data_IF_707905579330
#
_entry.id   IF_707905579330
#
_cell.length_a   1.000
_cell.length_b   1.000
_cell.length_c   1.000
_cell.angle_alpha   90.00
_cell.angle_beta   90.00
_cell.angle_gamma   90.00
#
_symmetry.space_group_name_H-M   'P 1'
#
loop_
_entity.id
_entity.type
_entity.pdbx_description
1 polymer ?
#
# COMPACT_ATOMS: atom_id res chain seq x y z
N UNK A 1 22.09 -4.65 -32.34
CA UNK A 1 21.51 -3.37 -31.62
C UNK A 1 19.84 -2.81 -31.76
N UNK A 2 18.86 -3.17 -30.89
CA UNK A 2 17.99 -3.22 -30.90
C UNK A 2 17.27 -2.41 -29.54
N UNK A 3 16.77 -1.43 -29.72
CA UNK A 3 16.31 0.08 -29.54
C UNK A 3 15.55 -0.18 -27.89
N UNK A 4 16.47 0.54 -27.05
CA UNK A 4 16.25 0.38 -25.63
C UNK A 4 14.38 0.76 -25.46
N UNK A 5 13.53 -0.17 -24.79
CA UNK A 5 12.05 0.38 -24.42
C UNK A 5 12.40 1.83 -23.53
N UNK A 6 12.03 2.82 -24.40
CA UNK A 6 12.04 4.34 -24.04
C UNK A 6 11.29 4.23 -23.00
N UNK A 7 11.10 3.99 -21.65
CA UNK A 7 10.15 3.87 -20.76
C UNK A 7 9.54 5.75 -20.92
N UNK A 8 8.08 5.49 -21.02
CA UNK A 8 6.83 6.80 -21.10
C UNK A 8 7.59 7.88 -19.92
N UNK A 9 8.88 7.83 -19.09
CA UNK A 9 9.65 8.68 -18.07
C UNK A 9 10.48 10.04 -19.12
N UNK A 10 10.86 9.06 -20.11
CA UNK A 10 11.66 10.09 -21.07
C UNK A 10 10.69 11.36 -21.37
N UNK A 11 9.41 10.71 -21.94
CA UNK A 11 9.20 12.19 -22.80
C UNK A 11 7.48 12.55 -22.55
N UNK A 12 6.95 12.10 -21.16
CA UNK A 12 5.85 12.61 -20.43
C UNK A 12 6.10 13.70 -19.28
N UNK A 13 4.77 14.97 -19.35
CA UNK A 13 4.83 15.65 -18.28
C UNK A 13 4.48 14.50 -16.82
N UNK A 14 5.84 14.94 -16.12
CA UNK A 14 5.27 13.50 -14.57
C UNK A 14 5.23 14.86 -13.48
N UNK A 15 3.99 14.89 -13.23
CA UNK A 15 3.33 15.75 -12.34
C UNK A 15 3.04 14.53 -10.50
N UNK A 16 3.33 15.13 -9.62
CA UNK A 16 2.92 14.31 -8.36
C UNK A 16 1.98 15.39 -7.88
N UNK A 17 0.59 14.67 -7.17
CA UNK A 17 -0.76 15.29 -6.46
C UNK A 17 -0.24 14.45 -4.85
N UNK A 18 -0.58 15.18 -4.08
CA UNK A 18 -0.33 14.90 -2.96
C UNK A 18 -2.13 14.37 -1.92
N UNK A 19 -2.32 13.78 -2.01
CA UNK A 19 -4.13 13.27 -1.52
C UNK A 19 -4.28 13.04 0.16
N UNK A 20 -4.65 14.32 0.55
CA UNK A 20 -5.09 14.19 1.75
C UNK A 20 -6.27 13.30 2.21
N UNK A 21 -6.66 11.77 3.28
CA UNK A 21 -7.61 11.39 3.59
C UNK A 21 -7.41 11.06 4.61
N UNK A 22 -8.16 10.62 5.35
CA UNK A 22 -8.52 10.12 7.15
C UNK A 22 -7.16 10.94 8.08
N UNK A 23 -6.31 12.30 7.18
CA UNK A 23 -5.20 12.88 8.46
C UNK A 23 -3.97 12.18 7.64
N UNK A 24 -3.89 11.35 6.59
CA UNK A 24 -3.00 11.09 5.79
C UNK A 24 -2.43 11.94 4.60
N UNK A 25 -1.70 11.65 4.53
CA UNK A 25 -0.73 12.16 2.89
C UNK A 25 -0.28 11.19 2.02
N UNK A 26 -0.74 10.79 0.69
CA UNK A 26 -0.31 9.96 0.08
C UNK A 26 0.01 10.73 -1.57
N UNK A 27 1.30 10.15 -1.66
CA UNK A 27 2.11 11.01 -3.42
C UNK A 27 1.48 9.72 -4.73
N UNK A 28 0.54 10.50 -5.40
CA UNK A 28 0.56 10.19 -6.49
C UNK A 28 1.48 10.62 -7.62
N UNK A 29 1.51 9.61 -8.48
CA UNK A 29 2.40 10.41 -9.97
C UNK A 29 1.55 10.05 -11.09
N UNK A 30 1.44 11.11 -11.90
CA UNK A 30 0.56 11.00 -13.01
C UNK A 30 1.33 11.61 -14.10
N UNK A 31 2.02 10.81 -15.22
CA UNK A 31 3.05 10.96 -16.80
C UNK A 31 2.77 10.84 -17.79
N UNK A 32 2.15 11.81 -18.38
CA UNK A 32 1.42 11.60 -19.70
C UNK A 32 1.91 12.71 -20.44
N UNK A 33 1.42 12.05 -22.17
CA UNK A 33 1.65 13.28 -23.02
C UNK A 33 0.87 14.46 -23.16
N UNK A 34 -0.04 14.39 -21.91
CA UNK A 34 -0.97 15.48 -22.22
C UNK A 34 -0.96 16.39 -20.71
N UNK A 35 -1.49 17.28 -21.01
CA UNK A 35 -1.34 18.26 -19.56
C UNK A 35 -2.99 17.43 -18.91
N UNK A 36 -2.70 17.55 -16.86
CA UNK A 36 -3.60 17.17 -16.54
C UNK A 36 -3.77 18.91 -15.43
N UNK A 37 -4.92 19.37 -15.85
CA UNK A 37 -5.22 20.86 -15.15
C UNK A 37 -5.73 20.78 -13.82
N UNK A 38 -6.25 19.85 -13.24
CA UNK A 38 -6.82 19.56 -11.65
C UNK A 38 -6.80 18.45 -11.77
N UNK A 39 -6.66 17.80 -10.43
CA UNK A 39 -7.41 16.45 -9.60
C UNK A 39 -8.24 16.90 -8.55
N UNK A 40 -9.56 15.39 -8.05
CA UNK A 40 -10.12 15.85 -7.23
C UNK A 40 -10.18 14.20 -6.74
N UNK A 41 -10.32 14.31 -5.50
CA UNK A 41 -10.30 12.96 -4.44
C UNK A 41 -11.70 12.61 -3.76
N UNK A 42 -12.50 11.57 -3.84
CA UNK A 42 -13.68 10.80 -3.19
C UNK A 42 -13.25 10.00 -2.52
N UNK A 43 -12.98 10.12 -1.32
CA UNK A 43 -13.05 8.63 -0.17
C UNK A 43 -14.30 7.94 -0.23
N UNK A 44 -15.79 8.37 -0.22
CA UNK A 44 -16.74 7.80 -0.77
C UNK A 44 -17.13 7.34 -1.36
N UNK A 45 -16.64 7.78 -2.61
CA UNK A 45 -16.57 7.54 -4.33
C UNK A 45 -16.09 6.40 -4.75
N UNK A 46 -14.97 6.18 -3.82
CA UNK A 46 -13.35 5.19 -4.09
C UNK A 46 -12.66 6.05 -5.42
N UNK A 47 -12.96 7.30 -5.78
CA UNK A 47 -12.50 7.62 -7.04
C UNK A 47 -11.27 8.83 -6.88
N UNK A 48 -11.04 9.12 -7.82
CA UNK A 48 -9.73 9.41 -8.10
C UNK A 48 -9.99 10.13 -9.81
N UNK A 49 -10.36 11.36 -10.11
CA UNK A 49 -10.62 12.41 -11.30
C UNK A 49 -9.70 13.28 -11.33
N UNK A 50 -8.93 13.35 -12.37
CA UNK A 50 -8.73 14.24 -13.00
C UNK A 50 -9.03 15.05 -13.95
N UNK A 51 -9.21 16.12 -13.90
CA UNK A 51 -9.27 17.00 -15.52
C UNK A 51 -8.28 17.34 -16.23
N UNK A 52 -8.35 16.80 -17.77
CA UNK A 52 -7.27 16.95 -18.77
C UNK A 52 -7.47 17.96 -19.54
N UNK A 53 -6.46 18.22 -20.31
CA UNK A 53 -6.60 18.39 -21.71
C UNK A 53 -5.69 17.68 -22.67
N UNK A 54 -6.22 16.64 -23.02
CA UNK A 54 -5.60 16.10 -24.31
C UNK A 54 -6.17 16.05 -25.41
N UNK A 55 -5.49 16.57 -26.16
CA UNK A 55 -5.54 17.37 -27.52
C UNK A 55 -5.22 17.02 -28.93
N UNK A 56 -4.53 15.27 -28.42
CA UNK A 56 -3.67 14.59 -29.52
C UNK A 56 -4.74 14.00 -30.22
N UNK A 57 -5.21 14.10 -31.44
CA UNK A 57 -6.04 13.28 -32.13
C UNK A 57 -5.58 11.75 -31.92
N UNK A 58 -4.65 10.76 -31.56
CA UNK A 58 -4.20 9.74 -31.12
C UNK A 58 -3.29 9.76 -30.61
N UNK A 59 -2.75 8.43 -29.82
CA UNK A 59 -1.54 7.93 -29.00
C UNK A 59 -1.75 8.56 -28.00
N UNK A 60 -2.45 9.54 -27.07
CA UNK A 60 -2.33 9.65 -25.63
C UNK A 60 -2.37 8.59 -24.64
N UNK A 61 -1.28 8.95 -24.02
CA UNK A 61 -0.97 7.86 -23.05
C UNK A 61 -0.30 8.52 -21.38
N UNK A 62 -0.97 7.64 -20.67
CA UNK A 62 -0.99 8.35 -19.35
C UNK A 62 -0.56 7.31 -18.57
N UNK A 63 0.43 7.37 -17.62
CA UNK A 63 1.13 6.47 -16.23
C UNK A 63 0.81 6.82 -15.45
N UNK A 64 -0.12 5.81 -14.12
CA UNK A 64 -0.48 6.56 -12.99
C UNK A 64 0.29 5.85 -12.04
N UNK A 65 0.67 6.14 -10.99
CA UNK A 65 1.24 5.45 -10.04
C UNK A 65 0.36 5.81 -8.56
N UNK A 66 -0.23 4.75 -8.14
CA UNK A 66 -1.13 5.25 -7.44
C UNK A 66 -0.54 4.47 -5.79
N UNK A 67 -0.46 4.82 -4.91
CA UNK A 67 -0.06 3.55 -3.41
C UNK A 67 -1.39 2.64 -3.48
N UNK A 68 -0.76 1.42 -3.28
CA UNK A 68 -1.82 0.67 -2.82
C UNK A 68 -2.07 0.82 -1.24
N UNK A 69 -1.50 1.85 0.00
CA UNK A 69 -1.90 1.87 1.16
C UNK A 69 -3.59 2.83 0.58
N UNK A 70 -3.64 3.83 -0.49
CA UNK A 70 -4.46 4.86 -0.90
C UNK A 70 -5.84 3.48 -1.52
N UNK A 71 -5.54 3.00 -2.58
CA UNK A 71 -6.59 2.43 -3.26
C UNK A 71 -6.01 1.00 -3.60
N UNK A 72 -6.81 -0.34 -3.26
CA UNK A 72 -6.31 -1.17 -3.91
C UNK A 72 -8.10 -2.12 -4.49
N UNK A 73 -7.08 -3.29 -5.21
CA UNK A 73 -8.40 -4.14 -5.75
C UNK A 73 -8.53 -3.67 -7.30
N UNK A 74 -9.37 -4.19 -7.75
CA UNK A 74 -9.73 -3.86 -9.39
C UNK A 74 -9.76 -2.54 -9.19
N UNK A 75 -9.35 -1.80 -10.93
CA UNK A 75 -9.68 -0.67 -10.99
C UNK A 75 -10.16 -0.52 -12.15
N UNK A 76 -11.57 0.27 -12.16
CA UNK A 76 -11.85 0.70 -13.69
C UNK A 76 -11.77 2.34 -13.89
N UNK A 77 -11.75 2.32 -15.18
CA UNK A 77 -10.58 3.77 -15.59
C UNK A 77 -12.09 4.13 -17.00
N UNK A 78 -12.62 5.68 -16.47
CA UNK A 78 -13.39 6.03 -17.34
C UNK A 78 -12.67 7.15 -18.15
N UNK A 79 -12.75 7.58 -19.47
CA UNK A 79 -12.94 8.49 -20.19
C UNK A 79 -14.15 9.08 -20.71
N UNK A 80 -14.17 10.76 -19.75
CA UNK A 80 -15.16 11.62 -20.61
C UNK A 80 -16.79 10.42 -19.74
N UNK A 81 -16.68 9.55 -18.86
CA UNK A 81 -17.66 9.19 -18.13
C UNK A 81 -17.62 7.60 -18.59
N UNK A 82 -17.01 7.18 -19.94
CA UNK A 82 -17.10 5.73 -20.56
C UNK A 82 -15.95 4.72 -20.14
N UNK A 83 -16.37 3.40 -20.05
CA UNK A 83 -15.08 2.64 -19.72
C UNK A 83 -13.94 2.75 -20.75
N UNK A 84 -13.00 3.06 -20.59
CA UNK A 84 -11.75 2.39 -21.65
C UNK A 84 -10.89 1.49 -20.85
N UNK A 85 -9.78 1.00 -21.82
CA UNK A 85 -9.25 0.07 -21.75
C UNK A 85 -7.67 0.72 -21.07
N UNK A 86 -7.31 -0.11 -19.92
CA UNK A 86 -5.84 -0.45 -19.22
C UNK A 86 -5.57 -1.03 -19.09
N UNK A 87 -4.03 -1.08 -18.30
CA UNK A 87 -3.51 -2.08 -18.22
C UNK A 87 -2.58 -1.93 -16.40
N UNK A 88 -3.18 -2.69 -15.87
CA UNK A 88 -2.94 -2.54 -14.17
C UNK A 88 -2.10 -3.32 -13.84
N UNK A 89 -0.70 -3.09 -13.26
CA UNK A 89 0.55 -3.39 -12.96
C UNK A 89 0.64 -3.25 -11.03
N UNK A 90 0.25 -4.29 -10.46
CA UNK A 90 0.80 -4.57 -8.88
C UNK A 90 1.93 -4.56 -8.79
N UNK A 91 2.74 -3.52 -7.53
CA UNK A 91 3.46 -3.88 -6.97
C UNK A 91 3.20 -4.13 -5.72
N UNK A 92 4.04 -4.65 -4.10
CA UNK A 92 3.93 -4.63 -3.06
C UNK A 92 3.30 -3.51 -2.24
N UNK A 93 3.98 -2.32 -3.31
CA UNK A 93 3.83 -0.58 -2.67
C UNK A 93 3.01 0.07 -3.44
N UNK A 94 2.15 -0.08 -4.39
CA UNK A 94 1.62 0.40 -5.70
C UNK A 94 0.93 -0.16 -6.40
N UNK A 95 0.01 0.27 -7.49
CA UNK A 95 -0.50 0.02 -8.21
C UNK A 95 -0.50 1.04 -9.33
N UNK A 96 0.69 0.17 -10.48
CA UNK A 96 0.96 1.32 -11.98
C UNK A 96 -0.05 1.00 -12.83
N UNK A 97 -0.95 2.38 -13.45
CA UNK A 97 -2.30 2.06 -14.16
C UNK A 97 -1.50 2.63 -15.69
N UNK A 98 -1.81 2.42 -16.37
CA UNK A 98 -1.45 2.41 -18.19
C UNK A 98 -2.31 2.56 -18.71
N UNK A 99 -2.40 3.47 -18.90
CA UNK A 99 -3.85 3.86 -20.10
C UNK A 99 -3.05 4.78 -21.37
N UNK A 100 -4.00 4.04 -22.74
CA UNK A 100 -3.90 4.89 -23.87
C UNK A 100 -5.13 4.93 -24.85
N UNK A 101 -5.05 5.75 -25.24
CA UNK A 101 -6.47 6.07 -25.96
C UNK A 101 -6.62 7.31 -27.23
N UNK A 102 -7.22 7.22 -28.06
CA UNK A 102 -7.15 7.76 -28.98
C UNK A 102 -8.14 8.94 -28.95
N UNK A 103 -8.64 10.39 -29.65
CA UNK A 103 -9.08 11.48 -29.49
C UNK A 103 -9.02 11.98 -27.85
N UNK A 104 -10.03 12.98 -28.40
CA UNK A 104 -9.39 14.52 -27.38
C UNK A 104 -10.46 13.59 -25.67
N UNK A 105 -9.79 14.13 -24.64
CA UNK A 105 -10.20 13.74 -23.20
C UNK A 105 -10.41 15.08 -22.57
N UNK A 106 -11.71 15.15 -21.40
CA UNK A 106 -11.40 16.13 -20.74
C UNK A 106 -11.43 15.40 -19.42
N UNK A 107 -11.96 14.43 -19.19
CA UNK A 107 -11.98 13.70 -17.59
C UNK A 107 -11.04 12.46 -17.77
N UNK A 108 -10.65 12.10 -16.67
CA UNK A 108 -10.28 10.81 -16.19
C UNK A 108 -10.66 10.90 -14.98
N UNK A 109 -11.37 9.34 -14.76
CA UNK A 109 -12.13 9.03 -13.86
C UNK A 109 -11.04 7.34 -13.23
N UNK A 110 -10.43 7.84 -11.75
CA UNK A 110 -9.91 6.18 -11.82
C UNK A 110 -11.00 5.47 -10.22
N UNK A 111 -11.84 4.52 -10.61
CA UNK A 111 -12.21 4.14 -9.23
C UNK A 111 -12.13 3.06 -9.03
N UNK A 112 -11.92 2.29 -7.78
CA UNK A 112 -10.93 1.35 -7.00
C UNK A 112 -11.97 0.54 -6.25
N UNK A 113 -11.95 -0.63 -6.57
CA UNK A 113 -13.21 -1.45 -5.76
C UNK A 113 -12.85 -1.63 -4.63
N UNK A 114 -12.13 -0.77 -4.12
CA UNK A 114 -11.65 -0.49 -2.39
C UNK A 114 -10.73 0.58 -2.90
N UNK A 115 -10.99 1.44 -1.12
CA UNK A 115 -10.40 2.44 -0.83
C UNK A 115 -9.93 1.91 0.86
N UNK A 116 -8.75 2.15 0.62
CA UNK A 116 -7.96 1.92 1.43
C UNK A 116 -7.35 3.17 2.61
N UNK A 117 -7.87 4.30 2.79
CA UNK A 117 -7.63 5.69 3.37
C UNK A 117 -8.52 4.82 4.83
N UNK A 118 -7.90 3.92 5.83
CA UNK A 118 -8.23 3.83 7.12
C UNK A 118 -9.44 2.85 7.24
N UNK A 119 -9.18 2.03 6.34
CA UNK A 119 -9.49 0.42 6.36
C UNK A 119 -8.10 0.32 6.14
N UNK A 120 -7.41 -0.13 7.26
CA UNK A 120 -6.01 -1.26 7.37
C UNK A 120 -7.08 -2.35 7.68
N UNK A 121 -7.33 -2.78 6.56
CA UNK A 121 -7.01 -4.59 6.08
C UNK A 121 -5.59 -4.10 5.56
N UNK A 122 -5.04 -4.32 6.17
CA UNK A 122 -3.14 -4.15 5.99
C UNK A 122 -3.28 -5.37 4.77
N UNK A 123 -3.20 -4.91 3.57
CA UNK A 123 -3.45 -6.33 2.37
C UNK A 123 -1.64 -6.15 2.64
N UNK A 124 -1.80 -7.35 3.40
CA UNK A 124 -0.57 -8.45 3.28
C UNK A 124 0.79 -7.51 3.73
N UNK A 125 0.33 -7.21 4.65
CA UNK A 125 1.67 -6.80 5.11
C UNK A 125 2.01 -6.12 7.03
N UNK A 126 1.14 -7.21 7.65
CA UNK A 126 0.50 -7.31 9.19
C UNK A 126 1.82 -6.47 9.99
N UNK A 127 2.22 -5.44 10.34
CA UNK A 127 3.05 -5.08 11.80
C UNK A 127 3.35 -5.40 12.70
N UNK A 128 4.19 -5.61 13.33
CA UNK A 128 3.77 -5.97 14.81
C UNK A 128 3.85 -5.15 15.76
N UNK A 129 3.24 -4.32 15.55
CA UNK A 129 2.48 -3.19 16.25
C UNK A 129 2.96 -2.68 18.02
N UNK A 130 2.85 -3.87 18.20
CA UNK A 130 2.83 -3.76 20.17
C UNK A 130 4.48 -4.41 20.15
N UNK A 131 5.02 -4.97 19.68
CA UNK A 131 6.73 -5.49 19.43
C UNK A 131 7.32 -3.90 18.89
N UNK A 132 6.79 -3.09 17.84
CA UNK A 132 7.48 -2.15 17.32
C UNK A 132 6.95 -1.00 18.47
N UNK A 133 6.19 -0.57 18.97
CA UNK A 133 6.06 0.04 20.27
C UNK A 133 6.85 -0.12 21.58
N UNK A 134 7.11 -1.20 21.71
CA UNK A 134 7.91 -2.14 23.14
C UNK A 134 9.39 -1.80 22.44
N UNK A 135 10.21 -2.36 21.23
CA UNK A 135 11.26 -2.12 20.42
C UNK A 135 11.77 -1.04 20.11
N UNK A 136 10.68 -0.26 19.68
CA UNK A 136 11.23 1.25 19.16
C UNK A 136 11.57 1.24 17.75
N UNK A 137 11.59 0.37 16.82
CA UNK A 137 11.85 -0.01 15.57
C UNK A 137 11.06 -0.57 15.11
N UNK A 138 10.29 -0.21 13.68
CA UNK A 138 10.18 -2.10 12.59
C UNK A 138 11.40 -2.62 12.60
N UNK A 139 12.40 -2.05 12.30
CA UNK A 139 13.82 -2.35 12.33
C UNK A 139 14.31 -2.92 13.78
N UNK A 140 14.03 -3.18 14.45
CA UNK A 140 14.75 -3.60 15.76
C UNK A 140 14.74 -5.23 15.07
N UNK A 141 15.82 -5.72 15.78
CA UNK A 141 16.45 -7.25 15.77
C UNK A 141 14.90 -8.15 15.96
N UNK A 142 14.37 -7.83 17.08
CA UNK A 142 13.52 -8.52 18.06
C UNK A 142 12.05 -8.71 16.78
N UNK A 143 12.10 -7.59 16.00
CA UNK A 143 10.44 -7.54 15.63
C UNK A 143 11.17 -8.19 14.28
N UNK A 144 12.10 -7.97 14.03
CA UNK A 144 12.44 -8.91 12.79
C UNK A 144 12.41 -10.44 12.47
N UNK A 145 12.82 -10.96 13.67
CA UNK A 145 12.90 -12.15 14.02
C UNK A 145 11.27 -12.07 14.43
N UNK A 146 10.41 -12.09 15.09
CA UNK A 146 8.49 -12.50 14.90
C UNK A 146 8.88 -12.71 13.02
N UNK A 147 8.60 -11.12 11.99
CA UNK A 147 8.35 -11.08 11.05
C UNK A 147 8.84 -12.35 10.52
N UNK A 148 10.10 -12.61 10.38
CA UNK A 148 10.68 -14.10 9.88
C UNK A 148 10.13 -15.13 10.50
N UNK A 149 9.69 -15.41 11.29
CA UNK A 149 9.09 -16.46 12.36
C UNK A 149 7.58 -16.80 11.36
N UNK A 150 7.03 -15.73 11.55
CA UNK A 150 5.36 -15.53 10.48
C UNK A 150 5.69 -15.93 8.93
N UNK A 151 6.70 -15.12 8.68
CA UNK A 151 6.43 -15.56 7.08
C UNK A 151 6.92 -16.79 6.36
N UNK A 152 8.49 -17.45 7.41
CA UNK A 152 9.01 -18.61 6.89
C UNK A 152 8.34 -19.65 7.15
N UNK A 153 8.07 -19.70 8.74
CA UNK A 153 7.49 -20.68 9.55
C UNK A 153 5.92 -21.17 9.14
N UNK A 154 5.04 -19.89 9.79
CA UNK A 154 3.75 -20.02 9.98
C UNK A 154 3.04 -20.08 9.11
N UNK A 155 3.25 -19.19 8.32
CA UNK A 155 2.33 -18.83 6.79
C UNK A 155 3.23 -20.26 5.82
N UNK A 156 4.08 -20.98 6.15
CA UNK A 156 4.36 -22.10 5.28
C UNK A 156 3.41 -23.26 4.94
N UNK A 157 2.52 -23.13 5.90
CA UNK A 157 1.76 -23.97 6.68
C UNK A 157 -0.16 -23.44 6.11
N UNK A 158 -0.50 -24.45 5.86
CA UNK A 158 -1.80 -24.05 5.94
C UNK A 158 -2.98 -24.06 6.84
N UNK A 159 -2.74 -24.72 8.03
CA UNK A 159 -2.81 -24.65 9.12
C UNK A 159 -2.31 -23.28 10.40
N UNK A 160 -1.02 -22.72 9.97
CA UNK A 160 -0.98 -21.75 10.28
C UNK A 160 -1.01 -20.11 9.64
N UNK A 161 -1.27 -20.34 8.28
CA UNK A 161 -2.60 -19.21 7.31
C UNK A 161 -3.54 -19.01 8.16
N UNK A 162 -4.00 -20.42 7.99
CA UNK A 162 -5.69 -20.08 9.05
C UNK A 162 -5.63 -19.90 10.48
N UNK A 163 -4.47 -20.07 11.15
CA UNK A 163 -4.57 -19.32 12.44
C UNK A 163 -4.19 -17.74 12.47
N UNK A 164 -3.69 -17.64 11.42
CA UNK A 164 -2.92 -15.82 10.73
C UNK A 164 -3.75 -15.42 10.79
N UNK A 165 -5.34 -15.76 9.95
CA UNK A 165 -5.90 -15.03 9.47
C UNK A 165 -6.86 -14.58 10.73
N UNK A 166 -7.38 -15.73 11.72
CA UNK A 166 -7.75 -15.13 12.68
C UNK A 166 -7.61 -14.55 13.95
N UNK A 167 -6.00 -14.51 14.24
CA UNK A 167 -5.06 -14.44 15.17
C UNK A 167 -4.79 -12.85 15.11
N UNK A 168 -4.89 -12.56 13.40
CA UNK A 168 -4.65 -10.85 12.81
C UNK A 168 -5.73 -10.09 13.13
N UNK A 169 -6.70 -10.97 12.94
CA UNK A 169 -8.38 -9.71 12.96
C UNK A 169 -8.32 -9.55 14.76
N UNK A 170 -8.15 -10.98 15.45
CA UNK A 170 -8.07 -10.38 16.98
C UNK A 170 -6.94 -9.13 17.56
N UNK A 171 -5.68 -9.68 17.20
CA UNK A 171 -4.97 -9.06 17.14
C UNK A 171 -4.85 -6.91 16.86
N UNK A 172 -5.26 -6.97 15.49
CA UNK A 172 -5.25 -5.58 14.93
C UNK A 172 -6.60 -5.15 16.03
N UNK A 173 -7.23 -5.93 16.58
CA UNK A 173 -9.04 -5.00 17.00
C UNK A 173 -8.25 -4.18 18.40
N UNK A 174 -7.16 -4.62 18.66
CA UNK A 174 -6.32 -3.74 20.31
C UNK A 174 -5.57 -3.24 20.11
N UNK A 175 -4.56 -3.72 19.44
CA UNK A 175 -2.90 -3.54 19.04
C UNK A 175 -2.69 -2.14 18.96
N UNK A 176 -3.68 -1.55 18.30
CA UNK A 176 -2.98 0.14 18.08
C UNK A 176 -3.59 0.73 19.13
N UNK A 177 -4.50 0.68 20.40
CA UNK A 177 -4.58 1.16 21.63
C UNK A 177 -3.60 1.14 22.75
N UNK A 178 -2.83 -0.32 22.27
CA UNK A 178 -2.04 -0.83 23.17
C UNK A 178 -0.62 -0.10 22.63
N UNK A 179 -0.28 -0.17 21.55
CA UNK A 179 1.21 0.43 21.03
C UNK A 179 1.10 1.95 21.26
N UNK A 180 0.22 2.84 21.16
CA UNK A 180 -0.42 4.53 21.63
C UNK A 180 0.24 4.25 23.50
N UNK A 181 -0.66 3.33 24.19
CA UNK A 181 -0.49 3.41 25.08
C UNK A 181 1.40 2.91 25.88
N UNK A 182 1.75 2.66 25.07
CA UNK A 182 3.32 2.14 25.08
C UNK A 182 4.01 3.00 24.92
N UNK A 183 3.97 4.01 23.94
CA UNK A 183 3.95 5.26 23.68
C UNK A 183 4.14 6.41 25.05
N UNK A 184 3.01 6.42 25.23
CA UNK A 184 2.90 7.49 26.70
C UNK A 184 3.24 6.92 27.98
N UNK A 185 3.34 5.73 28.50
CA UNK A 185 3.90 5.26 29.32
C UNK A 185 5.12 3.94 29.14
N UNK A 186 6.37 4.90 29.48
CA UNK A 186 7.83 4.44 29.16
C UNK A 186 7.76 2.96 30.43
N UNK A 187 7.08 2.68 31.51
CA UNK A 187 6.58 1.80 32.61
C UNK A 187 5.75 0.58 32.10
N UNK A 188 5.23 1.08 31.08
CA UNK A 188 4.32 0.19 30.28
C UNK A 188 5.15 -0.72 29.45
N UNK A 189 5.84 -0.17 28.66
CA UNK A 189 6.62 -0.49 27.14
C UNK A 189 7.83 -1.64 27.96
N UNK A 190 8.02 -0.87 29.55
CA UNK A 190 9.27 -1.77 29.73
C UNK A 190 8.48 -3.60 30.56
N UNK A 191 7.88 -3.18 31.17
CA UNK A 191 6.68 -4.21 31.23
C UNK A 191 6.22 -5.84 29.74
N UNK A 192 5.84 -4.78 28.79
CA UNK A 192 5.20 -5.26 27.90
C UNK A 192 6.77 -5.99 26.87
N UNK A 193 8.06 -5.33 27.18
CA UNK A 193 9.29 -5.69 26.30
C UNK A 193 9.79 -6.85 27.58
N UNK A 194 9.53 -7.00 28.64
CA UNK A 194 9.68 -8.18 30.04
C UNK A 194 8.85 -9.31 29.52
N UNK A 195 7.43 -9.05 29.02
CA UNK A 195 6.41 -10.47 28.74
C UNK A 195 7.01 -11.05 27.23
N UNK A 196 7.62 -10.04 26.23
CA UNK A 196 7.76 -10.55 24.75
C UNK A 196 9.13 -11.27 24.61
N UNK A 197 10.14 -11.33 25.77
CA UNK A 197 11.62 -11.41 25.94
C UNK A 197 11.98 -12.78 25.97
N UNK A 198 10.71 -13.67 26.94
CA UNK A 198 10.85 -15.06 27.21
C UNK A 198 10.79 -15.91 25.46
N UNK A 199 9.89 -15.12 24.98
CA UNK A 199 9.00 -15.45 23.86
C UNK A 199 10.02 -15.87 22.77
N UNK A 200 10.90 -14.25 22.48
CA UNK A 200 11.66 -14.53 21.69
C UNK A 200 12.81 -15.47 22.06
N UNK A 201 13.40 -14.93 23.14
CA UNK A 201 14.73 -16.51 23.38
C UNK A 201 14.20 -17.14 23.42
N UNK A 202 13.04 -18.16 23.27
CA UNK A 202 12.87 -19.74 23.06
C UNK A 202 12.77 -19.64 21.68
N UNK A 203 12.45 -18.65 20.62
CA UNK A 203 12.38 -18.76 19.25
C UNK A 203 13.66 -18.60 18.98
N UNK A 204 14.50 -18.27 19.41
CA UNK A 204 16.34 -18.02 18.89
C UNK A 204 16.79 -18.62 19.07
N UNK A 205 16.53 -19.56 20.34
CA UNK A 205 17.01 -21.32 20.99
C UNK A 205 16.60 -21.98 19.97
N UNK A 206 15.39 -22.17 19.40
CA UNK A 206 14.88 -23.50 18.97
C UNK A 206 15.61 -22.82 17.35
N UNK A 207 15.78 -21.99 16.68
CA UNK A 207 16.49 -21.75 15.52
C UNK A 207 18.13 -22.30 15.64
N UNK A 208 18.96 -22.10 16.71
CA UNK A 208 20.26 -22.55 17.17
C UNK A 208 19.90 -24.13 17.01
N UNK A 209 18.98 -24.98 17.34
CA UNK A 209 18.70 -26.17 17.74
C UNK A 209 18.65 -26.87 16.79
N UNK A 210 19.70 -26.95 15.57
CA UNK A 210 19.40 -28.09 14.53
C UNK A 210 18.70 -29.23 14.90
N UNK A 211 17.46 -29.48 14.34
CA UNK A 211 16.91 -30.75 14.09
C UNK A 211 17.04 -30.85 13.06
#
# INVERSE_FOLDING_TARGET
>A
VFGVDASLRDVGFVKKYMISADGYNFEITFTANFTVLSHTFSAHDKMLQFNVDAVHEKENVAEIIIPRDLFDGEFTILLDGEEISSNVNKTDRSSVVSIVFDGNGNTIDITATNYLGVELEKSNGGGCLIATAAFGSELAPQVQQLRELRDNTVLQTESGTSFMTGFNQFYYSFSPAIADYERENPAFKEAVKLTLTPLLTSLTLLQYADI
#
